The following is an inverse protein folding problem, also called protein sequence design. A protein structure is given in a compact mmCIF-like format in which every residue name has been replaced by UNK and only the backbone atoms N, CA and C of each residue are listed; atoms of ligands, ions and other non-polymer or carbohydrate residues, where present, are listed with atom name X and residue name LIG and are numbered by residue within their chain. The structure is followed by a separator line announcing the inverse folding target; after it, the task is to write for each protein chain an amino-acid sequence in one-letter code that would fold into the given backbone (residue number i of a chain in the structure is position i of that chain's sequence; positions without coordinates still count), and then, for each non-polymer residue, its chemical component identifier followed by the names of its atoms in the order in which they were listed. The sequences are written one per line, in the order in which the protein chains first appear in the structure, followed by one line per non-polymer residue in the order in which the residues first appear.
data_IF_893629930351
#
_entry.id   IF_893629930351
#
_cell.length_a   1.000
_cell.length_b   1.000
_cell.length_c   1.000
_cell.angle_alpha   90.00
_cell.angle_beta   90.00
_cell.angle_gamma   90.00
#
_symmetry.space_group_name_H-M   'P 1'
#
loop_
_entity.id
_entity.type
_entity.pdbx_description
1 polymer ?
#
# COMPACT_ATOMS: atom_id res chain seq x y z
N UNK A 1 24.98 -68.21 -2.76
CA UNK A 1 24.79 -67.36 -1.80
C UNK A 1 23.99 -65.96 -2.53
N UNK A 2 22.91 -65.78 -2.42
CA UNK A 2 22.30 -64.93 -3.34
C UNK A 2 21.94 -63.75 -2.31
N UNK A 3 23.06 -62.44 -2.77
CA UNK A 3 22.62 -61.37 -1.86
C UNK A 3 21.56 -60.73 -2.38
N UNK A 4 20.15 -61.02 -1.57
CA UNK A 4 19.08 -60.02 -1.46
C UNK A 4 19.42 -58.21 -1.42
N UNK A 5 19.42 -57.50 -2.49
CA UNK A 5 19.33 -56.16 -1.90
C UNK A 5 17.98 -55.89 -1.97
N UNK A 6 17.41 -55.09 -0.58
CA UNK A 6 16.54 -54.14 -0.12
C UNK A 6 16.44 -52.86 -0.81
N UNK A 7 15.80 -52.25 -1.99
CA UNK A 7 15.67 -51.09 -2.06
C UNK A 7 14.85 -50.53 -1.44
N UNK A 8 15.23 -49.50 -0.41
CA UNK A 8 13.97 -48.83 0.31
C UNK A 8 13.56 -47.64 -0.22
N UNK A 9 12.27 -47.69 -0.88
CA UNK A 9 11.60 -46.52 -1.78
C UNK A 9 11.16 -45.69 -0.65
N UNK A 10 11.51 -44.38 -0.44
CA UNK A 10 11.09 -43.44 0.59
C UNK A 10 10.37 -42.37 -0.41
N UNK A 11 8.70 -42.83 -0.18
CA UNK A 11 8.24 -42.12 -0.75
C UNK A 11 7.90 -40.84 0.10
N UNK A 12 8.59 -39.42 -0.42
CA UNK A 12 8.11 -38.58 0.03
C UNK A 12 6.35 -37.81 -0.17
N UNK A 13 6.04 -37.80 0.91
CA UNK A 13 4.43 -37.45 1.17
C UNK A 13 4.58 -35.67 0.88
N UNK A 14 4.59 -35.10 0.31
CA UNK A 14 4.55 -33.62 0.22
C UNK A 14 2.80 -33.55 0.34
N UNK A 15 2.95 -33.14 1.02
CA UNK A 15 1.13 -32.53 2.24
C UNK A 15 1.27 -30.99 1.21
N UNK A 16 0.45 -31.31 0.26
CA UNK A 16 0.00 -30.38 -0.11
C UNK A 16 -0.54 -29.54 0.71
N UNK A 17 -0.47 -28.37 1.20
CA UNK A 17 -1.36 -27.56 2.54
C UNK A 17 -2.30 -26.70 1.39
N UNK A 18 -3.26 -27.14 1.11
CA UNK A 18 -4.04 -26.35 0.50
C UNK A 18 -5.08 -24.97 1.72
N UNK A 19 -4.25 -23.81 1.27
CA UNK A 19 -4.14 -23.05 2.42
C UNK A 19 -6.14 -22.73 2.17
N UNK A 20 -6.85 -22.95 2.71
CA UNK A 20 -8.63 -22.76 3.23
C UNK A 20 -8.77 -21.08 3.08
N UNK A 21 -9.53 -20.31 2.51
CA UNK A 21 -9.77 -18.97 2.48
C UNK A 21 -10.08 -18.86 4.26
N UNK A 22 -9.47 -17.52 4.96
CA UNK A 22 -9.82 -17.37 6.15
C UNK A 22 -11.07 -16.91 6.15
N UNK A 23 -12.02 -17.57 7.23
CA UNK A 23 -13.07 -16.32 7.23
C UNK A 23 -13.17 -15.02 7.88
N UNK A 24 -14.65 -14.26 7.66
CA UNK A 24 -14.07 -12.89 7.73
C UNK A 24 -14.10 -12.49 9.39
N UNK A 25 -14.28 -13.66 10.24
CA UNK A 25 -14.57 -13.25 11.59
C UNK A 25 -12.71 -12.90 12.00
N UNK A 26 -12.43 -14.65 11.38
CA UNK A 26 -10.70 -14.63 11.88
C UNK A 26 -9.66 -13.47 11.06
N UNK A 27 -10.33 -13.15 10.04
CA UNK A 27 -9.64 -11.93 9.30
C UNK A 27 -9.87 -10.64 10.49
N UNK A 28 -10.69 -9.99 10.91
CA UNK A 28 -10.90 -9.03 11.23
C UNK A 28 -10.52 -9.06 12.69
N UNK A 29 -10.41 -10.36 13.68
CA UNK A 29 -9.41 -11.02 14.43
C UNK A 29 -8.15 -10.63 14.61
N UNK A 30 -7.43 -10.71 13.58
CA UNK A 30 -5.96 -10.73 13.05
C UNK A 30 -5.80 -8.83 13.02
N UNK A 31 -6.89 -8.35 12.45
CA UNK A 31 -6.44 -7.07 12.26
C UNK A 31 -6.53 -6.08 13.51
N UNK A 32 -7.60 -6.08 14.28
CA UNK A 32 -7.44 -5.96 15.82
C UNK A 32 -6.48 -6.20 16.55
N UNK A 33 -5.95 -7.71 16.69
CA UNK A 33 -4.46 -8.12 17.05
C UNK A 33 -3.71 -6.66 16.57
N UNK A 34 -3.14 -6.50 15.70
CA UNK A 34 -2.23 -5.95 14.71
C UNK A 34 -2.41 -4.30 15.19
N UNK A 35 -3.69 -4.12 15.16
CA UNK A 35 -3.66 -2.91 15.55
C UNK A 35 -3.48 -2.22 17.12
N UNK A 36 -4.36 -3.07 18.09
CA UNK A 36 -3.79 -3.01 19.03
C UNK A 36 -2.63 -3.16 19.89
N UNK A 37 -1.83 -3.77 19.15
CA UNK A 37 -0.49 -4.43 19.33
C UNK A 37 -0.22 -2.52 19.38
N UNK A 38 -0.16 -2.15 17.97
CA UNK A 38 0.75 -1.02 17.60
C UNK A 38 0.28 -0.13 18.83
N UNK A 39 -1.27 0.34 18.89
CA UNK A 39 -1.74 0.93 19.87
C UNK A 39 -0.94 1.26 21.39
N UNK A 40 -1.01 -0.13 21.96
CA UNK A 40 -0.05 -0.40 22.91
C UNK A 40 1.55 0.10 23.01
N UNK A 41 1.81 0.01 21.71
CA UNK A 41 3.39 0.48 21.58
C UNK A 41 3.10 2.41 21.56
N UNK A 42 2.34 2.86 21.00
CA UNK A 42 1.79 4.38 20.90
C UNK A 42 0.33 4.62 21.25
N UNK A 43 0.71 4.27 22.75
CA UNK A 43 -0.86 5.08 23.33
C UNK A 43 -1.01 6.50 23.23
N UNK A 44 -0.45 7.40 23.05
CA UNK A 44 -0.33 8.87 22.80
C UNK A 44 0.00 8.86 21.21
N UNK A 45 -0.77 9.25 20.80
CA UNK A 45 -0.81 9.50 18.83
C UNK A 45 -0.21 10.44 18.65
N UNK A 46 -0.36 11.73 19.48
CA UNK A 46 0.68 13.05 19.62
C UNK A 46 1.90 12.75 19.55
N UNK A 47 2.46 12.07 20.41
CA UNK A 47 4.01 11.77 20.66
C UNK A 47 4.84 11.64 19.09
N UNK A 48 6.09 12.11 19.20
CA UNK A 48 6.80 11.59 18.39
C UNK A 48 7.41 9.69 18.57
N UNK A 49 7.51 9.18 17.73
CA UNK A 49 7.93 8.22 17.78
C UNK A 49 9.75 7.76 18.05
N UNK A 50 10.10 7.03 19.14
CA UNK A 50 11.73 6.90 19.25
C UNK A 50 11.83 5.55 19.02
N UNK A 51 12.55 5.05 17.74
CA UNK A 51 13.28 3.27 17.46
C UNK A 51 14.70 3.77 17.05
N UNK A 52 15.32 2.89 17.23
CA UNK A 52 16.78 2.52 17.35
C UNK A 52 17.46 4.11 17.19
N UNK A 53 17.32 5.09 18.34
CA UNK A 53 18.43 6.20 18.32
C UNK A 53 17.37 6.99 17.71
N UNK A 54 16.51 7.04 16.64
CA UNK A 54 15.93 7.51 15.73
C UNK A 54 14.95 8.45 16.23
N UNK A 55 14.33 9.35 16.33
CA UNK A 55 13.78 10.37 16.65
C UNK A 55 12.30 10.86 15.44
N UNK A 56 10.63 10.63 15.16
CA UNK A 56 10.11 10.84 14.14
C UNK A 56 9.46 11.51 14.40
N UNK A 57 9.11 12.35 13.87
CA UNK A 57 7.38 13.10 14.37
C UNK A 57 6.21 12.16 13.78
N UNK A 58 5.09 12.41 14.72
CA UNK A 58 3.93 11.55 14.16
C UNK A 58 2.89 12.30 13.48
N UNK A 59 3.37 13.49 12.80
CA UNK A 59 2.98 13.85 11.51
C UNK A 59 3.67 13.13 10.39
N UNK A 60 4.86 12.13 10.57
CA UNK A 60 5.64 11.54 9.03
C UNK A 60 4.66 11.07 8.31
N UNK A 61 5.14 10.68 6.99
CA UNK A 61 4.02 9.80 5.84
C UNK A 61 3.86 8.34 6.40
N UNK A 62 4.92 7.96 7.50
CA UNK A 62 4.76 6.44 7.84
C UNK A 62 3.67 6.51 8.88
N UNK A 63 3.71 7.56 9.76
CA UNK A 63 2.23 7.38 10.63
C UNK A 63 0.68 8.20 10.06
N UNK A 64 1.05 8.93 8.75
CA UNK A 64 -0.37 8.74 7.84
C UNK A 64 -0.59 7.54 7.13
N UNK A 65 0.50 6.66 6.77
CA UNK A 65 -0.24 5.33 6.15
C UNK A 65 -1.25 4.10 7.39
N UNK A 66 -0.48 4.61 8.29
CA UNK A 66 -0.85 3.75 9.64
C UNK A 66 -2.41 4.33 9.72
N UNK A 67 -2.87 5.50 9.67
CA UNK A 67 -3.77 5.86 9.74
C UNK A 67 -5.33 5.94 8.72
N UNK A 68 -4.74 5.84 7.31
CA UNK A 68 -4.83 5.09 6.56
C UNK A 68 -5.76 3.84 6.78
N UNK A 69 -4.80 2.76 7.09
CA UNK A 69 -5.30 1.57 7.33
C UNK A 69 -6.02 1.66 8.71
N UNK A 70 -6.07 2.91 9.72
CA UNK A 70 -6.92 3.09 10.43
C UNK A 70 -8.35 2.96 10.18
N UNK A 71 -8.96 3.97 9.80
CA UNK A 71 -9.82 4.83 8.97
C UNK A 71 -10.60 3.40 7.89
N UNK A 72 -9.75 2.75 7.27
CA UNK A 72 -10.20 1.09 6.59
C UNK A 72 -10.61 0.47 7.43
N UNK A 73 -9.95 0.13 8.66
CA UNK A 73 -10.63 -0.84 9.90
C UNK A 73 -11.43 -0.69 10.29
N UNK A 74 -11.80 1.25 10.47
CA UNK A 74 -13.02 1.62 10.92
C UNK A 74 -14.06 1.32 10.27
N UNK A 75 -13.95 1.31 8.66
CA UNK A 75 -15.02 0.90 7.58
C UNK A 75 -15.79 -0.02 7.84
N UNK A 76 -14.96 -1.62 8.39
CA UNK A 76 -15.45 -2.84 8.81
C UNK A 76 -15.97 -2.88 9.76
N UNK A 77 -15.27 -2.19 11.49
CA UNK A 77 -15.27 -2.29 12.69
C UNK A 77 -15.22 -1.04 13.20
N UNK A 78 -16.57 -0.50 13.33
CA UNK A 78 -17.16 1.02 13.51
C UNK A 78 -16.93 0.76 15.53
N UNK A 79 -15.31 0.94 15.61
CA UNK A 79 -14.79 1.29 16.97
C UNK A 79 -14.94 2.59 17.30
N UNK A 80 -15.40 3.07 18.21
CA UNK A 80 -15.16 4.80 18.34
C UNK A 80 -13.66 5.13 18.70
N UNK A 81 -13.20 4.00 19.14
CA UNK A 81 -12.13 4.20 19.89
C UNK A 81 -11.16 4.15 19.07
N UNK A 82 -10.78 4.32 17.66
CA UNK A 82 -10.43 4.65 16.10
C UNK A 82 -10.55 5.61 15.56
N UNK A 83 -11.26 6.37 15.77
CA UNK A 83 -12.07 7.77 15.50
C UNK A 83 -11.80 8.74 16.32
N UNK A 84 -11.16 8.72 18.10
CA UNK A 84 -11.20 9.13 19.09
C UNK A 84 -9.16 9.28 18.61
N UNK A 85 -8.58 8.14 18.37
CA UNK A 85 -7.06 7.79 18.02
C UNK A 85 -6.62 8.68 17.00
N UNK A 86 -7.60 8.66 16.07
CA UNK A 86 -7.41 9.64 14.72
C UNK A 86 -7.63 11.15 14.90
N UNK A 87 -8.53 11.66 15.67
CA UNK A 87 -9.17 12.53 16.13
C UNK A 87 -7.80 13.78 17.21
N UNK A 88 -7.55 12.62 18.12
CA UNK A 88 -6.63 13.44 19.04
C UNK A 88 -5.52 13.35 18.45
N UNK A 89 -4.79 12.79 17.15
CA UNK A 89 -3.73 12.91 16.42
C UNK A 89 -3.67 14.19 15.62
N UNK A 90 -4.80 14.53 14.62
CA UNK A 90 -5.20 15.19 14.05
C UNK A 90 -5.20 16.38 14.58
N UNK A 91 -6.32 16.20 15.42
CA UNK A 91 -6.32 17.72 15.98
C UNK A 91 -4.87 18.80 16.63
N UNK A 92 -3.85 17.77 17.52
CA UNK A 92 -2.60 18.30 17.27
C UNK A 92 -1.95 18.82 16.07
N UNK A 93 -1.96 17.76 15.04
CA UNK A 93 -1.46 18.53 14.15
C UNK A 93 -2.04 19.74 13.68
N UNK A 94 -3.21 20.06 13.74
CA UNK A 94 -4.10 20.82 13.63
C UNK A 94 -4.82 21.08 12.01
N UNK A 95 -5.16 19.93 11.82
CA UNK A 95 -5.64 19.15 10.25
C UNK A 95 -5.20 20.01 8.91
N UNK A 96 -3.26 19.72 9.11
CA UNK A 96 -2.92 20.28 8.26
C UNK A 96 -1.39 19.83 7.62
N UNK A 97 -1.08 19.52 6.51
CA UNK A 97 -0.60 18.85 6.05
C UNK A 97 1.01 19.22 6.79
N UNK A 98 2.04 17.97 7.19
CA UNK A 98 3.22 18.58 7.67
C UNK A 98 4.00 19.68 7.17
N UNK A 99 4.62 20.39 7.10
CA UNK A 99 5.36 20.99 7.60
C UNK A 99 4.26 22.67 6.15
N UNK A 100 2.93 22.18 6.90
CA UNK A 100 1.59 23.58 6.19
C UNK A 100 1.79 23.49 5.16
N UNK A 101 0.93 24.60 4.66
CA UNK A 101 -0.28 24.16 3.96
C UNK A 101 1.04 25.11 2.00
N UNK A 102 2.34 25.31 2.74
CA UNK A 102 3.11 25.78 1.46
C UNK A 102 3.78 24.26 0.88
N UNK A 103 4.07 23.69 1.47
CA UNK A 103 4.68 22.24 1.14
C UNK A 103 4.35 21.76 -0.12
N UNK A 104 4.92 21.31 -0.65
CA UNK A 104 4.74 20.84 -2.26
C UNK A 104 5.74 18.93 -2.56
N UNK A 105 5.79 18.58 -1.27
CA UNK A 105 6.79 17.46 -0.59
C UNK A 105 5.57 16.43 -0.36
N UNK A 106 5.44 15.26 -1.30
CA UNK A 106 4.23 14.54 -1.40
C UNK A 106 4.41 13.66 0.27
N UNK A 107 5.48 13.23 1.18
CA UNK A 107 5.40 12.72 1.86
C UNK A 107 4.27 13.54 2.96
N UNK A 108 4.86 14.68 3.18
CA UNK A 108 4.37 15.76 3.34
C UNK A 108 2.66 15.74 3.74
N UNK A 109 1.95 15.42 2.42
CA UNK A 109 0.73 15.59 2.09
C UNK A 109 -0.27 14.13 2.82
N UNK A 110 0.59 12.95 2.97
CA UNK A 110 0.00 11.63 2.59
C UNK A 110 -0.88 11.48 4.17
N UNK A 111 -0.51 12.54 5.06
CA UNK A 111 -1.54 12.61 6.32
C UNK A 111 -3.17 13.52 6.10
N UNK A 112 -3.07 13.91 4.76
CA UNK A 112 -4.45 15.00 4.28
C UNK A 112 -5.31 13.88 3.58
N UNK A 113 -5.12 12.26 3.21
CA UNK A 113 -5.82 11.32 3.08
C UNK A 113 -6.98 10.99 4.75
N UNK A 114 -6.41 10.96 5.11
CA UNK A 114 -6.97 10.64 6.73
C UNK A 114 -7.89 12.16 6.89
N UNK A 115 -7.48 13.01 6.61
CA UNK A 115 -7.91 14.36 7.31
C UNK A 115 -9.25 14.90 6.42
N UNK A 116 -9.41 14.39 5.19
CA UNK A 116 -10.28 14.16 3.99
C UNK A 116 -11.61 13.29 4.13
N UNK A 117 -11.11 11.72 4.79
CA UNK A 117 -11.55 10.57 5.42
C UNK A 117 -12.73 11.18 6.09
N UNK A 118 -12.05 11.94 7.23
CA UNK A 118 -12.60 12.36 8.37
C UNK A 118 -14.07 13.59 8.24
N UNK A 119 -13.39 14.33 7.24
CA UNK A 119 -14.42 15.39 6.66
C UNK A 119 -15.70 14.76 5.77
N UNK A 120 -15.22 13.72 5.13
CA UNK A 120 -16.21 13.23 4.77
C UNK A 120 -17.56 12.45 5.82
N UNK A 121 -17.26 12.54 6.69
CA UNK A 121 -17.91 11.19 7.59
C UNK A 121 -18.40 12.87 8.48
N UNK A 122 -17.73 13.66 8.80
CA UNK A 122 -18.39 14.77 9.49
C UNK A 122 -18.92 16.37 8.88
N UNK A 123 -18.61 16.61 7.76
CA UNK A 123 -18.88 17.94 7.17
C UNK A 123 -18.12 18.98 8.04
N UNK A 124 -17.31 18.38 8.98
CA UNK A 124 -16.27 19.94 9.55
C UNK A 124 -15.12 20.37 9.04
N UNK A 125 -15.02 21.68 8.24
CA UNK A 125 -14.08 22.55 7.70
C UNK A 125 -12.69 22.29 7.99
N UNK A 126 -12.53 22.09 9.39
CA UNK A 126 -11.29 22.30 9.62
C UNK A 126 -10.86 21.34 9.09
N UNK A 127 -10.97 20.01 8.75
CA UNK A 127 -10.22 19.11 8.76
C UNK A 127 -10.03 18.90 6.79
N UNK A 128 -10.44 19.83 6.22
CA UNK A 128 -10.69 20.45 4.56
C UNK A 128 -9.86 21.34 4.34
N UNK A 129 -10.19 22.62 4.96
CA UNK A 129 -9.31 23.73 4.34
C UNK A 129 -7.84 23.88 4.26
N UNK A 130 -7.35 23.41 4.98
CA UNK A 130 -5.93 23.45 4.89
C UNK A 130 -5.45 22.69 3.30
N UNK A 131 -5.65 21.33 3.66
CA UNK A 131 -5.46 20.24 2.88
C UNK A 131 -6.06 20.64 1.27
N UNK A 132 -6.89 21.35 1.18
CA UNK A 132 -7.40 22.31 0.08
C UNK A 132 -6.55 23.83 -0.36
N UNK A 133 -5.86 24.58 0.60
CA UNK A 133 -4.89 25.85 0.10
C UNK A 133 -4.09 25.02 0.05
N UNK A 134 -3.66 23.81 0.81
CA UNK A 134 -1.99 23.11 0.24
C UNK A 134 -2.10 23.12 -1.53
N UNK A 135 -3.29 22.11 -1.42
CA UNK A 135 -3.38 21.96 -3.42
C UNK A 135 -3.47 22.78 -4.11
N UNK A 136 -4.14 23.79 -3.92
CA UNK A 136 -4.26 25.06 -4.89
C UNK A 136 -3.16 25.95 -4.78
N UNK A 137 -2.16 25.81 -4.16
CA UNK A 137 -0.66 26.63 -3.97
C UNK A 137 0.04 25.80 -5.22
N UNK A 138 -0.61 24.57 -4.68
CA UNK A 138 0.71 23.85 -5.68
C UNK A 138 0.19 23.93 -7.14
N UNK A 139 -1.00 23.76 -7.45
CA UNK A 139 -1.29 23.84 -8.35
C UNK A 139 -0.87 24.79 -9.18
N UNK A 140 -1.03 25.90 -8.69
CA UNK A 140 -0.98 27.14 -9.02
C UNK A 140 0.66 27.64 -9.36
N UNK A 141 1.39 26.70 -9.03
CA UNK A 141 2.70 26.64 -9.35
C UNK A 141 2.84 26.29 -11.33
N UNK A 142 2.19 25.86 -11.68
CA UNK A 142 2.29 25.57 -13.12
C UNK A 142 2.91 24.53 -13.16
N UNK A 143 3.84 23.61 -12.53
CA UNK A 143 4.53 22.13 -12.69
C UNK A 143 3.79 21.61 -12.27
N UNK A 144 4.37 19.84 -12.69
CA UNK A 144 3.93 19.00 -12.83
C UNK A 144 5.04 17.69 -12.25
N UNK A 145 6.24 17.92 -12.29
CA UNK A 145 7.22 17.26 -12.01
C UNK A 145 7.95 17.43 -10.57
N UNK A 146 6.61 16.84 -9.70
CA UNK A 146 6.54 16.61 -8.37
C UNK A 146 7.05 15.24 -7.95
N UNK A 147 6.11 14.35 -8.61
CA UNK A 147 6.63 13.27 -7.80
C UNK A 147 7.75 12.38 -8.41
N UNK A 148 8.86 12.76 -8.29
CA UNK A 148 9.85 11.97 -8.66
C UNK A 148 10.74 10.69 -8.58
N UNK A 149 9.62 10.15 -7.71
CA UNK A 149 9.69 8.62 -7.17
C UNK A 149 8.58 8.16 -6.73
N UNK A 150 8.48 6.71 -7.47
CA UNK A 150 6.95 6.11 -7.45
C UNK A 150 6.08 6.50 -5.98
N UNK A 151 7.36 6.45 -4.72
CA UNK A 151 5.97 6.30 -3.25
C UNK A 151 5.35 7.76 -3.42
N UNK A 152 5.55 8.46 -3.84
CA UNK A 152 5.11 10.03 -4.23
C UNK A 152 3.70 9.49 -4.69
N UNK A 153 3.68 9.15 -5.41
CA UNK A 153 2.23 8.50 -6.43
C UNK A 153 1.22 8.25 -4.80
N UNK A 154 1.65 7.26 -4.00
CA UNK A 154 0.78 6.80 -3.24
C UNK A 154 0.71 7.91 -1.96
N UNK A 155 1.73 8.98 -1.15
CA UNK A 155 1.25 9.65 -0.74
C UNK A 155 0.51 11.00 -0.93
N UNK A 156 0.18 11.59 -2.38
CA UNK A 156 0.19 12.48 -2.56
C UNK A 156 -1.15 11.91 -3.86
N UNK A 157 -1.55 11.51 -4.80
CA UNK A 157 -2.36 10.84 -5.99
C UNK A 157 -3.54 10.90 -5.28
N UNK A 158 -4.14 10.06 -3.77
CA UNK A 158 -4.84 9.60 -3.61
C UNK A 158 -5.47 10.97 -2.86
N UNK A 159 -4.93 12.07 -2.52
CA UNK A 159 -5.45 12.75 -1.57
C UNK A 159 -6.18 14.12 -3.26
N UNK A 160 -5.53 14.29 -4.48
CA UNK A 160 -6.31 14.43 -5.08
C UNK A 160 -7.44 14.33 -5.83
N UNK A 161 -7.28 13.04 -5.76
CA UNK A 161 -8.54 11.99 -6.01
C UNK A 161 -9.61 12.29 -5.50
N UNK A 162 -9.37 11.97 -4.19
CA UNK A 162 -10.41 12.36 -3.19
C UNK A 162 -11.22 13.81 -2.70
N UNK A 163 -10.03 14.79 -3.20
CA UNK A 163 -10.86 16.50 -2.98
C UNK A 163 -11.84 16.38 -4.69
N UNK A 164 -11.15 16.36 -5.49
CA UNK A 164 -12.35 15.93 -6.84
C UNK A 164 -13.64 15.20 -6.32
N UNK A 165 -13.62 14.27 -5.91
CA UNK A 165 -14.78 12.87 -5.32
C UNK A 165 -15.80 13.87 -4.14
N UNK A 166 -14.73 14.68 -3.88
CA UNK A 166 -15.75 15.89 -2.58
C UNK A 166 -15.99 16.93 -3.03
N UNK A 167 -15.56 17.59 -4.36
CA UNK A 167 -15.71 18.65 -4.60
C UNK A 167 -16.54 18.87 -6.28
N UNK A 168 -16.36 17.68 -7.39
CA UNK A 168 -16.99 17.64 -8.34
C UNK A 168 -15.91 18.16 -9.22
N UNK A 169 -14.99 19.33 -8.81
CA UNK A 169 -13.53 19.66 -9.33
C UNK A 169 -12.91 18.99 -10.09
N UNK A 170 -12.73 18.89 -10.93
CA UNK A 170 -12.05 18.45 -12.20
C UNK A 170 -10.32 18.81 -12.06
N UNK A 171 -10.19 20.04 -11.83
CA UNK A 171 -8.67 20.48 -11.85
C UNK A 171 -7.55 19.53 -10.94
N UNK A 172 -8.63 19.22 -9.69
CA UNK A 172 -7.54 18.27 -8.69
C UNK A 172 -7.74 16.78 -9.56
N UNK A 173 -8.20 16.59 -10.34
CA UNK A 173 -7.99 14.89 -10.55
C UNK A 173 -6.58 15.11 -11.60
N UNK A 174 -7.47 16.34 -12.89
CA UNK A 174 -6.00 16.44 -13.95
C UNK A 174 -4.83 16.78 -13.26
N UNK A 175 -5.04 17.66 -12.26
CA UNK A 175 -3.42 18.03 -11.91
C UNK A 175 -2.77 16.47 -11.13
N UNK A 176 -3.16 15.68 -10.99
CA UNK A 176 -2.65 14.18 -10.18
C UNK A 176 -2.68 13.76 -11.54
N UNK A 177 -3.25 13.41 -12.93
CA UNK A 177 -3.16 12.81 -13.93
C UNK A 177 -1.70 13.58 -14.26
N UNK A 178 -1.57 15.15 -14.68
CA UNK A 178 -0.67 15.21 -15.12
C UNK A 178 0.55 15.00 -14.43
N UNK A 179 0.81 15.26 -12.84
CA UNK A 179 1.81 14.61 -12.06
C UNK A 179 2.24 12.84 -11.96
N UNK A 180 1.26 12.05 -12.29
CA UNK A 180 1.58 10.91 -12.46
C UNK A 180 2.09 10.50 -14.14
N UNK A 181 1.57 10.74 -15.21
CA UNK A 181 1.98 11.02 -16.51
C UNK A 181 3.43 11.08 -16.75
N UNK A 182 3.72 12.31 -15.67
CA UNK A 182 5.22 12.95 -16.35
C UNK A 182 6.52 11.70 -15.30
N UNK A 183 5.82 10.65 -14.21
CA UNK A 183 6.60 10.43 -13.33
C UNK A 183 6.42 8.82 -14.30
N UNK A 184 5.39 8.71 -15.24
CA UNK A 184 5.12 7.17 -15.91
C UNK A 184 6.22 7.54 -17.21
N UNK A 185 6.20 8.71 -17.94
CA UNK A 185 6.74 9.04 -18.92
C UNK A 185 7.83 9.41 -18.96
N UNK A 186 8.40 10.64 -18.70
CA UNK A 186 8.92 11.66 -18.46
C UNK A 186 10.73 11.29 -17.04
N UNK A 187 9.94 11.29 -16.57
CA UNK A 187 10.90 11.32 -14.94
C UNK A 187 12.02 10.62 -14.84
N UNK A 188 13.09 10.61 -15.06
CA UNK A 188 14.70 9.75 -15.44
C UNK A 188 14.78 8.68 -16.57
N UNK A 189 13.47 9.29 -17.69
CA UNK A 189 13.13 8.46 -18.96
C UNK A 189 11.67 7.45 -19.05
N UNK A 190 11.23 7.94 -17.58
CA UNK A 190 10.19 7.25 -16.87
C UNK A 190 10.19 6.39 -16.52
N UNK A 191 9.49 6.05 -15.34
CA UNK A 191 9.52 4.92 -14.20
C UNK A 191 8.83 4.02 -14.44
N UNK A 192 7.69 4.34 -15.42
CA UNK A 192 7.06 2.75 -15.86
C UNK A 192 7.56 1.79 -16.79
N UNK A 193 8.31 0.37 -16.34
CA UNK A 193 8.40 -0.16 -17.57
C UNK A 193 7.60 -1.15 -17.68
N UNK A 194 6.85 -0.59 -19.45
CA UNK A 194 5.46 -1.21 -19.78
C UNK A 194 5.71 -2.93 -20.27
N UNK A 195 6.82 -3.30 -20.58
CA UNK A 195 7.32 -4.47 -20.92
C UNK A 195 7.61 -5.70 -19.98
N UNK A 196 7.92 -5.38 -18.86
CA UNK A 196 7.42 -5.69 -17.28
C UNK A 196 6.12 -5.49 -16.47
N UNK A 197 5.35 -4.47 -16.53
CA UNK A 197 4.37 -3.97 -15.92
C UNK A 197 4.87 -4.00 -14.68
N UNK A 198 6.07 -3.14 -14.09
CA UNK A 198 6.04 -2.80 -13.39
C UNK A 198 6.85 -1.55 -13.01
N UNK A 199 7.53 -1.17 -11.91
CA UNK A 199 7.65 0.37 -11.79
C UNK A 199 9.05 0.15 -10.96
N UNK A 200 9.91 1.33 -11.64
CA UNK A 200 11.52 1.52 -11.03
C UNK A 200 10.75 2.32 -10.17
N UNK A 201 11.90 2.50 -8.83
CA UNK A 201 11.45 3.39 -7.62
C UNK A 201 11.81 4.56 -7.89
N UNK A 202 12.65 5.12 -8.43
CA UNK A 202 13.47 6.75 -9.34
C UNK A 202 14.48 6.37 -10.51
N UNK A 203 14.45 7.65 -10.49
CA UNK A 203 15.53 7.37 -12.13
C UNK A 203 16.54 7.24 -11.63
N UNK A 204 17.46 6.61 -10.47
CA UNK A 204 18.78 5.93 -10.16
C UNK A 204 18.22 4.45 -10.47
N UNK A 205 17.20 4.03 -10.58
CA UNK A 205 17.19 2.88 -11.04
C UNK A 205 16.78 2.31 -11.94
N UNK A 206 16.44 3.25 -13.15
CA UNK A 206 16.34 3.04 -14.47
C UNK A 206 17.20 2.23 -15.22
N UNK A 207 17.15 1.89 -16.34
CA UNK A 207 18.97 1.19 -16.95
C UNK A 207 19.72 2.13 -17.74
N UNK A 208 20.64 1.77 -17.33
CA UNK A 208 21.10 0.66 -16.73
C UNK A 208 21.48 -0.33 -15.31
N UNK A 209 21.39 0.84 -14.32
CA UNK A 209 21.27 -0.30 -13.43
C UNK A 209 20.65 -1.35 -13.35
N UNK A 210 20.97 -2.17 -12.84
CA UNK A 210 20.86 -4.02 -12.70
C UNK A 210 21.22 -4.21 -11.18
N UNK A 211 20.46 -5.57 -10.69
CA UNK A 211 20.90 -6.17 -9.76
C UNK A 211 22.02 -6.87 -10.00
N UNK A 212 22.92 -7.42 -8.70
CA UNK A 212 23.76 -8.45 -8.85
C UNK A 212 23.65 -9.46 -9.61
N UNK A 213 22.58 -9.95 -10.06
CA UNK A 213 22.24 -11.09 -11.13
C UNK A 213 21.61 -10.76 -12.29
N UNK A 214 21.58 -9.45 -12.52
CA UNK A 214 21.49 -8.71 -14.09
C UNK A 214 19.90 -8.55 -14.02
N UNK A 215 19.42 -8.76 -13.36
CA UNK A 215 17.66 -8.16 -13.13
C UNK A 215 17.30 -6.87 -13.26
N UNK A 216 16.39 -5.74 -13.13
CA UNK A 216 15.82 -5.12 -13.60
C UNK A 216 15.66 -4.79 -11.68
N UNK A 217 15.94 -3.95 -11.02
CA UNK A 217 15.38 -3.93 -9.43
C UNK A 217 14.29 -2.86 -9.90
N UNK A 218 13.65 -3.71 -8.82
CA UNK A 218 12.05 -3.53 -8.69
C UNK A 218 11.84 -3.56 -7.59
N UNK A 219 12.05 -2.84 -6.53
CA UNK A 219 11.56 -2.67 -4.97
C UNK A 219 9.66 -3.13 -4.95
N UNK A 220 10.10 -3.51 -3.66
CA UNK A 220 8.27 -4.61 -3.24
C UNK A 220 7.59 -3.24 -2.96
N UNK A 221 8.16 -2.83 -1.75
CA UNK A 221 6.93 -2.04 -1.15
C UNK A 221 6.67 -1.06 -2.16
N UNK A 222 7.74 0.04 -2.85
CA UNK A 222 7.52 0.63 -3.70
C UNK A 222 6.46 0.78 -5.17
N UNK A 223 6.55 -0.66 -5.46
CA UNK A 223 5.37 -0.98 -6.14
C UNK A 223 3.97 -1.59 -5.42
N UNK A 224 4.31 -1.67 -4.28
CA UNK A 224 3.08 -1.81 -3.33
C UNK A 224 2.23 -0.51 -3.23
N UNK A 225 3.05 0.75 -3.15
CA UNK A 225 2.67 2.08 -3.21
C UNK A 225 1.90 2.30 -4.23
N UNK A 226 2.43 2.45 -5.34
CA UNK A 226 1.18 2.49 -6.38
C UNK A 226 0.02 1.66 -6.65
N UNK A 227 0.33 0.32 -6.19
CA UNK A 227 -1.37 -0.26 -6.32
C UNK A 227 -2.02 0.07 -5.66
N UNK A 228 -1.73 0.76 -4.31
CA UNK A 228 -2.52 1.10 -3.36
C UNK A 228 -3.15 2.76 -3.75
N UNK A 229 -2.58 3.61 -4.73
CA UNK A 229 -2.98 4.21 -5.24
C UNK A 229 -3.28 4.29 -6.53
N UNK A 230 -3.15 3.32 -7.01
CA UNK A 230 -4.22 2.73 -8.30
C UNK A 230 -5.74 2.45 -7.51
N UNK A 231 -6.04 1.79 -6.71
CA UNK A 231 -7.21 1.18 -5.59
C UNK A 231 -7.96 2.26 -5.60
N UNK A 232 -7.36 3.43 -4.37
CA UNK A 232 -8.16 4.46 -3.76
C UNK A 232 -8.00 5.64 -5.29
N UNK A 233 -7.43 5.54 -6.31
CA UNK A 233 -7.91 6.87 -7.09
C UNK A 233 -9.01 6.23 -8.00
N UNK A 234 -9.01 5.19 -8.90
CA UNK A 234 -10.16 4.59 -9.44
C UNK A 234 -11.18 4.72 -8.61
N UNK A 235 -11.74 4.32 -7.38
CA UNK A 235 -12.63 4.06 -7.21
C UNK A 235 -12.87 5.84 -6.43
N UNK A 236 -12.47 6.58 -6.30
CA UNK A 236 -13.07 8.19 -6.02
C UNK A 236 -13.30 8.76 -7.23
N UNK A 237 -12.81 8.02 -8.72
CA UNK A 237 -13.20 8.57 -9.91
C UNK A 237 -14.66 7.84 -9.73
N UNK A 238 -14.68 6.96 -9.88
CA UNK A 238 -15.31 6.11 -10.23
C UNK A 238 -16.73 6.42 -9.29
N UNK A 239 -16.88 6.78 -7.90
CA UNK A 239 -17.81 7.41 -7.21
C UNK A 239 -17.99 8.81 -7.63
N UNK A 240 -17.39 9.39 -8.13
CA UNK A 240 -17.60 10.96 -8.26
C UNK A 240 -18.69 11.30 -9.66
N UNK A 241 -20.10 11.29 -8.73
CA UNK A 241 -21.03 11.77 -9.69
C UNK A 241 -20.59 12.45 -11.41
N UNK A 242 -21.50 11.95 -12.01
CA UNK A 242 -21.35 12.25 -13.27
C UNK A 242 -19.67 12.33 -14.01
N UNK A 243 -18.49 11.60 -13.50
CA UNK A 243 -17.26 11.32 -13.64
C UNK A 243 -16.99 11.78 -15.14
N UNK A 244 -17.88 10.86 -15.82
CA UNK A 244 -17.85 10.83 -17.54
C UNK A 244 -17.78 11.62 -18.36
N UNK A 245 -18.65 12.72 -17.87
CA UNK A 245 -19.12 14.21 -18.70
C UNK A 245 -17.88 14.65 -18.94
N UNK A 246 -16.53 14.24 -18.80
CA UNK A 246 -15.55 15.03 -18.30
C UNK A 246 -14.60 14.14 -19.10
N UNK A 247 -14.37 14.02 -20.55
CA UNK A 247 -13.66 13.63 -21.44
C UNK A 247 -12.24 12.46 -20.98
N UNK A 248 -11.17 13.50 -20.54
CA UNK A 248 -9.82 13.81 -19.99
C UNK A 248 -9.88 13.15 -18.83
N UNK A 249 -11.06 13.39 -17.95
CA UNK A 249 -10.86 12.13 -16.31
C UNK A 249 -11.13 10.61 -17.11
N UNK A 250 -12.37 10.50 -18.02
CA UNK A 250 -12.23 9.15 -18.37
C UNK A 250 -11.51 8.85 -19.25
N UNK A 251 -10.32 9.28 -20.29
CA UNK A 251 -9.42 8.86 -20.42
C UNK A 251 -8.08 9.00 -19.68
N UNK A 252 -7.83 9.16 -18.48
CA UNK A 252 -7.25 8.84 -17.53
C UNK A 252 -7.39 7.88 -16.52
N UNK A 253 -8.78 7.23 -15.89
CA UNK A 253 -9.21 6.48 -15.54
C UNK A 253 -9.01 4.74 -16.30
N UNK A 254 -9.15 5.57 -17.69
CA UNK A 254 -9.11 4.33 -18.98
C UNK A 254 -7.25 3.59 -18.06
N UNK A 255 -6.39 4.58 -18.06
CA UNK A 255 -4.88 4.49 -18.18
C UNK A 255 -4.69 4.34 -16.86
N UNK A 256 -5.28 4.51 -16.06
CA UNK A 256 -5.23 3.99 -14.38
C UNK A 256 -5.52 2.25 -14.54
N UNK A 257 -6.67 1.79 -15.04
CA UNK A 257 -7.16 0.28 -15.03
C UNK A 257 -6.45 -0.11 -15.85
N UNK A 258 -5.46 0.26 -16.84
CA UNK A 258 -4.44 -0.55 -18.17
C UNK A 258 -3.29 -0.77 -17.20
N UNK A 259 -2.64 0.16 -16.76
CA UNK A 259 -1.58 -0.10 -15.80
C UNK A 259 -1.86 -1.11 -14.43
N UNK A 260 -3.23 -0.76 -13.79
CA UNK A 260 -3.42 -1.72 -12.93
C UNK A 260 -3.31 -3.34 -12.89
N UNK A 261 -4.13 -3.39 -14.56
CA UNK A 261 -3.92 -5.04 -14.96
C UNK A 261 -3.11 -5.33 -15.24
N UNK A 262 -2.36 -4.49 -15.94
CA UNK A 262 -0.76 -4.72 -16.27
C UNK A 262 0.22 -5.31 -14.76
N UNK A 263 -0.14 -4.20 -14.48
CA UNK A 263 0.96 -4.29 -12.83
C UNK A 263 0.52 -6.09 -12.10
N UNK A 264 -1.04 -6.16 -11.67
CA UNK A 264 -1.41 -6.99 -11.31
C UNK A 264 -1.08 -8.65 -12.16
N UNK A 265 -0.79 -8.64 -13.66
CA UNK A 265 -0.26 -9.73 -13.77
C UNK A 265 1.14 -10.13 -13.87
N UNK A 266 1.84 -8.92 -13.73
CA UNK A 266 3.39 -8.33 -13.08
C UNK A 266 3.68 -9.56 -11.71
N UNK A 267 2.84 -8.97 -10.62
CA UNK A 267 3.06 -9.01 -9.47
C UNK A 267 2.81 -10.56 -9.15
N UNK A 268 1.73 -11.26 -9.98
CA UNK A 268 1.30 -12.57 -9.84
C UNK A 268 2.41 -13.67 -10.29
N UNK A 269 3.32 -12.93 -11.11
CA UNK A 269 4.35 -13.97 -11.66
C UNK A 269 5.67 -13.94 -10.51
N UNK A 270 5.44 -12.79 -9.88
CA UNK A 270 6.54 -12.79 -8.92
C UNK A 270 6.20 -13.19 -7.36
N UNK A 271 5.19 -13.96 -7.58
CA UNK A 271 4.79 -14.70 -5.94
C UNK A 271 5.64 -15.38 -6.18
N UNK A 272 6.49 -15.66 -4.56
CA UNK A 272 6.66 -17.08 -3.81
C UNK A 272 5.77 -17.88 -3.55
N UNK A 273 6.64 -19.21 -3.49
CA UNK A 273 6.13 -20.47 -3.11
C UNK A 273 5.14 -20.06 -1.67
N UNK A 274 5.76 -19.77 -1.23
CA UNK A 274 5.59 -19.41 0.40
C UNK A 274 4.15 -18.49 0.46
N UNK A 275 3.97 -17.86 -0.78
CA UNK A 275 3.11 -16.88 -0.44
C UNK A 275 3.77 -15.26 -0.58
N UNK A 276 4.54 -14.96 0.37
CA UNK A 276 5.51 -14.28 0.33
C UNK A 276 5.55 -13.37 -1.10
N UNK A 277 5.81 -12.01 -1.87
CA UNK A 277 6.66 -11.09 -2.43
C UNK A 277 8.20 -11.30 -1.96
N UNK A 278 9.51 -11.38 -3.12
CA UNK A 278 10.46 -10.96 -2.27
C UNK A 278 10.81 -9.23 -1.95
N UNK A 279 11.36 -8.89 -1.63
CA UNK A 279 11.96 -7.35 -0.94
C UNK A 279 12.08 -6.90 -2.47
N UNK A 280 12.99 -7.78 -3.50
CA UNK A 280 13.57 -7.17 -4.59
C UNK A 280 12.62 -7.95 -5.63
N UNK A 281 11.59 -7.54 -6.48
CA UNK A 281 10.49 -8.17 -7.00
C UNK A 281 11.04 -9.46 -7.80
N UNK A 282 11.94 -9.24 -8.74
CA UNK A 282 12.28 -9.86 -9.97
C UNK A 282 13.64 -10.41 -9.44
N UNK A 283 14.94 -10.50 -8.38
CA UNK A 283 15.86 -10.34 -7.51
C UNK A 283 15.73 -11.40 -6.74
N UNK A 284 15.46 -12.68 -6.69
CA UNK A 284 15.54 -13.32 -5.08
C UNK A 284 17.00 -13.84 -4.79
N UNK A 285 18.01 -13.64 -5.20
CA UNK A 285 19.29 -13.53 -5.13
C UNK A 285 20.06 -12.66 -4.18
N UNK A 286 19.47 -11.09 -4.92
CA UNK A 286 20.42 -10.22 -4.35
C UNK A 286 19.58 -10.04 -2.87
N UNK A 287 17.99 -9.44 -3.27
CA UNK A 287 17.60 -9.93 -2.08
C UNK A 287 16.12 -10.21 -1.90
N UNK A 288 16.11 -11.61 -1.49
CA UNK A 288 14.98 -13.01 -1.43
C UNK A 288 14.70 -12.64 -0.16
N UNK A 289 13.40 -13.47 0.21
CA UNK A 289 12.87 -13.90 1.08
C UNK A 289 11.35 -12.75 1.60
N UNK A 290 10.84 -13.37 3.03
CA UNK A 290 9.59 -12.42 2.80
C UNK A 290 9.65 -10.87 3.18
N UNK A 291 8.59 -10.38 2.24
CA UNK A 291 8.27 -8.79 2.63
C UNK A 291 7.25 -8.45 2.73
N UNK A 292 6.86 -7.96 4.34
CA UNK A 292 5.47 -8.33 4.68
C UNK A 292 4.29 -6.94 4.23
N UNK A 293 5.10 -5.57 3.63
CA UNK A 293 4.44 -4.41 3.52
C UNK A 293 4.17 -4.69 2.05
N UNK A 294 4.98 -5.07 1.38
CA UNK A 294 4.81 -5.16 0.16
C UNK A 294 3.85 -6.31 -0.24
N UNK A 295 4.04 -7.47 0.36
CA UNK A 295 3.10 -8.35 0.04
C UNK A 295 1.51 -8.26 0.40
N UNK A 296 1.32 -7.06 1.55
CA UNK A 296 -0.08 -6.59 2.27
C UNK A 296 -0.58 -5.95 1.06
N UNK A 297 -0.29 -4.94 0.70
CA UNK A 297 -0.32 -3.94 -0.40
C UNK A 297 -0.95 -4.93 -1.56
N UNK A 298 -0.17 -6.30 -2.28
CA UNK A 298 -0.41 -6.74 -3.60
C UNK A 298 -1.78 -7.45 -2.80
N UNK A 299 -1.80 -8.15 -1.73
CA UNK A 299 -3.49 -8.50 -1.28
C UNK A 299 -4.26 -7.38 -1.41
N UNK A 300 -4.01 -6.22 -0.95
CA UNK A 300 -4.84 -5.15 -1.04
C UNK A 300 -5.51 -5.31 -2.63
N UNK A 301 -4.93 -5.12 -3.14
CA UNK A 301 -4.71 -4.35 -4.62
C UNK A 301 -5.44 -5.92 -5.25
N UNK A 302 -5.13 -6.82 -5.71
CA UNK A 302 -5.78 -8.23 -5.77
C UNK A 302 -7.22 -8.36 -5.43
N UNK A 303 -7.47 -8.60 -3.81
CA UNK A 303 -8.66 -8.63 -3.39
C UNK A 303 -9.54 -7.19 -3.62
N UNK A 304 -9.10 -6.44 -4.57
CA UNK A 304 -10.45 -5.30 -4.66
C UNK A 304 -10.18 -5.39 -6.23
N UNK A 305 -9.54 -5.96 -6.77
CA UNK A 305 -9.52 -6.22 -8.20
C UNK A 305 -10.93 -7.49 -8.80
N UNK A 306 -10.59 -8.05 -7.71
CA UNK A 306 -11.74 -8.96 -7.81
C UNK A 306 -13.15 -8.86 -7.21
N UNK A 307 -12.78 -8.37 -5.94
CA UNK A 307 -14.16 -7.63 -5.42
C UNK A 307 -14.69 -7.14 -6.72
N UNK A 308 -13.95 -6.14 -6.93
CA UNK A 308 -15.01 -5.26 -8.15
C UNK A 308 -14.65 -5.66 -9.83
N UNK A 309 -14.82 -7.13 -10.12
CA UNK A 309 -14.85 -7.72 -11.05
C UNK A 309 -13.41 -6.92 -12.17
N UNK A 310 -12.72 -6.35 -11.63
CA UNK A 310 -11.34 -6.05 -12.61
C UNK A 310 -10.56 -7.70 -12.95
N UNK A 311 -10.43 -8.14 -12.06
CA UNK A 311 -9.13 -9.07 -12.08
C UNK A 311 -10.56 -10.58 -12.29
N UNK A 312 -9.42 -11.67 -12.85
CA UNK A 312 -10.37 -12.86 -12.78
C UNK A 312 -10.41 -13.99 -11.03
N UNK A 313 -11.50 -13.98 -10.21
CA UNK A 313 -10.99 -14.89 -9.25
C UNK A 313 -10.39 -15.85 -9.33
N UNK A 314 -11.04 -16.98 -10.22
CA UNK A 314 -10.10 -18.47 -10.80
C UNK A 314 -8.86 -18.34 -10.83
N UNK A 315 -7.81 -16.98 -11.67
CA UNK A 315 -6.83 -16.80 -11.83
C UNK A 315 -5.99 -16.26 -10.05
N UNK A 316 -6.79 -15.10 -9.78
CA UNK A 316 -5.81 -14.30 -8.67
C UNK A 316 -6.49 -14.84 -7.05
N UNK A 317 -7.45 -14.97 -6.91
CA UNK A 317 -7.62 -15.83 -5.29
C UNK A 317 -6.84 -17.00 -4.72
N UNK A 318 -6.51 -17.89 -5.51
CA UNK A 318 -5.15 -18.56 -5.12
C UNK A 318 -3.98 -18.21 -4.40
N UNK A 319 -3.85 -17.05 -5.05
CA UNK A 319 -2.16 -16.11 -4.35
C UNK A 319 -2.43 -15.39 -3.57
N UNK A 320 -4.07 -14.31 -3.45
CA UNK A 320 -4.99 -13.50 -2.54
C UNK A 320 -4.60 -14.38 -1.10
N UNK A 321 -5.30 -15.63 -1.49
CA UNK A 321 -5.22 -16.68 -0.09
C UNK A 321 -4.12 -17.36 0.33
N UNK A 322 -2.82 -18.07 -0.37
CA UNK A 322 -1.68 -18.15 0.15
C UNK A 322 -1.32 -16.74 0.42
N UNK A 323 -1.22 -15.29 -0.30
CA UNK A 323 -0.20 -14.78 0.85
C UNK A 323 -0.91 -13.97 2.19
N UNK A 324 -2.25 -14.06 2.30
CA UNK A 324 -3.22 -13.66 3.15
C UNK A 324 -3.25 -14.82 4.19
N UNK A 325 -2.70 -15.69 4.30
CA UNK A 325 -2.60 -17.27 4.82
C UNK A 325 -0.85 -16.61 5.34
N UNK A 326 0.03 -16.83 4.88
CA UNK A 326 1.59 -16.24 4.78
C UNK A 326 1.56 -15.09 5.86
N UNK A 327 0.89 -13.91 5.79
CA UNK A 327 0.68 -13.04 6.58
C UNK A 327 0.38 -13.28 7.75
N UNK A 328 -0.43 -13.84 7.94
CA UNK A 328 -1.52 -14.38 8.98
C UNK A 328 -0.82 -15.29 10.08
N UNK A 329 -0.02 -16.10 9.10
CA UNK A 329 0.30 -17.52 10.26
C UNK A 329 1.92 -17.66 10.10
N UNK A 330 3.04 -16.60 9.50
CA UNK A 330 4.26 -16.65 9.14
C UNK A 330 4.49 -15.24 9.64
N UNK A 331 3.90 -14.13 9.81
CA UNK A 331 4.56 -12.72 9.72
C UNK A 331 3.66 -11.94 10.89
N UNK A 332 2.61 -12.28 11.10
CA UNK A 332 1.94 -11.40 12.40
C UNK A 332 2.40 -12.70 14.07
N UNK A 333 2.92 -12.41 14.81
CA UNK A 333 3.42 -12.79 16.02
C UNK A 333 1.91 -12.74 16.73
N UNK A 334 2.08 -13.90 17.90
CA UNK A 334 0.96 -14.19 18.65
C UNK A 334 0.39 -12.65 19.62
N UNK A 335 1.18 -11.46 19.47
CA UNK A 335 1.21 -10.23 20.37
C UNK A 335 0.63 -9.04 19.15
N UNK A 336 0.57 -9.45 17.93
CA UNK A 336 0.39 -8.76 16.85
C UNK A 336 1.16 -7.87 16.12
N UNK A 337 2.42 -8.08 16.58
CA UNK A 337 4.18 -7.80 16.06
C UNK A 337 4.03 -8.34 14.75
N UNK A 338 4.68 -7.37 13.60
CA UNK A 338 4.77 -7.72 12.46
C UNK A 338 6.23 -8.24 12.10
N UNK A 339 6.22 -9.54 11.80
CA UNK A 339 7.61 -10.08 11.51
C UNK A 339 8.18 -9.76 9.32
N UNK A 340 9.27 -10.12 9.45
CA UNK A 340 9.33 -9.80 8.19
C UNK A 340 9.33 -7.95 7.08
N UNK A 341 9.40 -7.15 7.97
CA UNK A 341 9.09 -5.90 7.80
C UNK A 341 9.66 -4.94 7.84
N UNK A 342 10.58 -5.12 6.13
CA UNK A 342 11.42 -3.96 6.26
C UNK A 342 12.07 -2.32 6.62
N UNK A 343 12.62 -2.38 6.83
CA UNK A 343 12.79 -0.56 7.17
C UNK A 343 12.49 0.21 6.34
N UNK A 344 12.91 1.30 6.81
CA UNK A 344 12.07 2.46 5.71
C UNK A 344 13.67 2.66 4.98
N UNK A 345 13.09 3.47 3.65
CA UNK A 345 14.49 3.42 2.36
C UNK A 345 13.93 3.42 1.09
N UNK A 346 14.62 3.45 0.03
CA UNK A 346 14.23 3.63 -1.24
C UNK A 346 14.48 2.00 -2.27
N UNK A 347 15.10 1.61 -1.27
CA UNK A 347 15.38 0.30 -2.61
C UNK A 347 15.55 -1.08 -1.23
N UNK A 348 15.74 -1.88 -2.33
CA UNK A 348 15.79 -3.32 -1.70
C UNK A 348 16.84 -3.66 -0.62
N UNK A 349 18.26 -2.61 -0.24
CA UNK A 349 18.78 -3.17 0.52
C UNK A 349 18.87 -2.07 1.79
N UNK A 350 18.17 -1.58 1.75
CA UNK A 350 17.76 -0.41 2.79
C UNK A 350 16.57 -1.01 3.95
N UNK A 351 16.94 -0.84 5.08
CA UNK A 351 15.96 -1.43 6.15
C UNK A 351 16.54 -3.01 6.15
N UNK A 352 17.78 -3.50 5.80
CA UNK A 352 17.51 -4.95 6.58
C UNK A 352 18.55 -5.03 7.60
N UNK A 353 18.03 -6.24 8.44
CA UNK A 353 17.62 -7.63 7.94
C UNK A 353 16.50 -7.45 7.94
N UNK A 354 15.78 -8.53 6.86
CA UNK A 354 13.82 -8.31 7.07
C UNK A 354 13.81 -9.80 7.28
N UNK A 355 13.54 -9.79 8.86
CA UNK A 355 13.15 -11.16 9.94
C UNK A 355 12.39 -11.31 10.52
N UNK A 356 11.75 -12.94 10.84
CA UNK A 356 10.78 -12.52 11.63
C UNK A 356 10.81 -11.83 13.07
N UNK A 357 11.90 -11.21 13.37
CA UNK A 357 12.46 -10.71 14.43
C UNK A 357 12.78 -9.91 14.59
N UNK A 358 13.43 -9.04 13.22
CA UNK A 358 13.66 -7.58 13.36
C UNK A 358 12.83 -6.88 13.85
N UNK A 359 13.19 -5.08 13.92
CA UNK A 359 12.61 -4.07 14.50
C UNK A 359 13.06 -3.29 13.42
N UNK A 360 11.91 -2.99 12.50
CA UNK A 360 12.14 -1.89 11.75
C UNK A 360 12.19 -0.75 12.14
N UNK A 361 12.59 0.09 11.65
CA UNK A 361 12.67 1.67 12.37
C UNK A 361 11.34 2.43 12.62
N UNK A 362 10.74 2.07 11.56
CA UNK A 362 9.34 2.44 12.12
C UNK A 362 8.28 1.10 11.05
N UNK A 363 7.49 1.04 12.45
CA UNK A 363 6.31 -0.14 11.83
C UNK A 363 4.90 0.41 11.57
N UNK A 364 5.06 1.76 11.62
CA UNK A 364 3.61 2.18 12.26
C UNK A 364 2.89 2.34 10.31
N UNK A 365 4.04 2.63 9.20
CA UNK A 365 3.41 2.42 7.80
C UNK A 365 3.32 0.86 7.49
N UNK A 366 3.89 -0.30 8.14
CA UNK A 366 3.70 -1.64 8.29
C UNK A 366 2.38 -2.37 8.65
N UNK A 367 1.86 -1.77 10.03
CA UNK A 367 0.25 -1.78 10.20
C UNK A 367 -0.52 -1.04 9.69
N UNK A 368 -0.13 -0.53 8.79
CA UNK A 368 -1.32 0.89 8.27
C UNK A 368 -1.41 -0.22 6.77
N UNK A 369 -0.41 -1.12 5.80
CA UNK A 369 -0.50 -1.83 5.00
C UNK A 369 -1.57 -3.03 4.92
N UNK A 370 -0.99 -4.21 6.25
CA UNK A 370 -1.27 -5.25 6.92
C UNK A 370 -2.90 -4.58 6.89
N UNK A 371 -3.55 -3.43 7.70
CA UNK A 371 -4.99 -3.06 7.71
C UNK A 371 -5.61 -3.07 6.39
N UNK A 372 -4.74 -2.45 5.43
CA UNK A 372 -5.49 -1.99 4.39
C UNK A 372 -5.85 -3.82 3.24
N UNK A 373 -5.12 -4.52 3.58
CA UNK A 373 -4.92 -5.71 2.81
C UNK A 373 -6.00 -6.59 4.17
N UNK A 374 -6.36 -6.59 5.26
CA UNK A 374 -7.16 -7.46 6.15
C UNK A 374 -8.54 -6.51 5.58
N UNK A 375 -8.78 -5.06 5.65
CA UNK A 375 -9.60 -5.18 5.44
C UNK A 375 -10.23 -5.26 3.60
N UNK A 376 -9.87 -5.37 3.13
CA UNK A 376 -10.23 -5.27 1.38
C UNK A 376 -10.10 -7.31 1.35
N UNK A 377 -9.59 -7.76 2.10
CA UNK A 377 -9.79 -9.19 1.74
C UNK A 377 -11.01 -9.63 2.95
N UNK A 378 -11.68 -9.06 3.76
CA UNK A 378 -12.78 -8.84 4.79
C UNK A 378 -13.54 -8.76 3.80
N UNK A 379 -13.72 -7.70 2.67
CA UNK A 379 -14.56 -7.21 1.72
C UNK A 379 -14.95 -8.09 0.70
N UNK A 380 -13.72 -9.06 0.43
CA UNK A 380 -13.77 -10.42 -0.58
C UNK A 380 -14.61 -11.27 0.08
N UNK A 381 -14.16 -11.64 1.31
CA UNK A 381 -14.77 -12.62 1.84
C UNK A 381 -16.43 -12.35 2.02
N UNK A 382 -17.10 -11.53 2.62
CA UNK A 382 -18.24 -11.32 2.95
C UNK A 382 -18.87 -11.15 1.72
N UNK A 383 -18.39 -10.46 0.20
CA UNK A 383 -19.20 -10.79 -0.74
C UNK A 383 -19.08 -11.86 -1.28
N UNK A 384 -18.26 -13.05 -1.17
CA UNK A 384 -18.42 -14.50 -1.99
C UNK A 384 -19.51 -15.29 -0.93
N UNK A 385 -20.12 -14.82 -0.24
CA UNK A 385 -21.04 -15.41 0.37
C UNK A 385 -22.75 -15.11 -0.33
N UNK A 386 -22.77 -14.05 -0.64
CA UNK A 386 -23.95 -13.53 -1.19
C UNK A 386 -24.13 -13.58 -2.23
#
# INVERSE_FOLDING_TARGET
MIKRFFITIIVAVSAVVSASAQNADDVLSVARRVNDYFVSMWPDPTKDTFVHNKKRPSSLWTRGVYYEGLMALYSIDAQMKYLKYVDDWANYHKWTPRNGTKTTYADDQCCAQTYLDRYEMTGDRKMFDSCKVNMEKQMAQGRVNYWTWIDAIQMAMPMYSKMYRLTGDARYILFARDCYEWSRNECGGGLWNAEEGLWWRDKDFVPPYKESDGQNCYWSRGNGWVVAAYVKTIEDIERTRDFCKNKEVCTFLKLLKSDYKEMMQALLKCQREDGFWNVSLMSPVTYGGPETSGTALFVMGMSWGVRNGMLSAKKYRPAIDKAWNAITTVAVHPNGFLGYLQGTGKEPKDGQPVTYTSVPDFEDYGTGCVLLAAVEYYKLEVRGKK
#
